data_IF_635783151190
#
_entry.id   IF_635783151190
#
_cell.length_a   1.000
_cell.length_b   1.000
_cell.length_c   1.000
_cell.angle_alpha   90.00
_cell.angle_beta   90.00
_cell.angle_gamma   90.00
#
_symmetry.space_group_name_H-M   'P 1'
#
loop_
_entity.id
_entity.type
_entity.pdbx_description
1 polymer ?
#
# COMPACT_ATOMS: atom_id res chain seq x y z
N UNK A 1 -55.02 4.88 31.49
CA UNK A 1 -53.93 3.71 31.77
C UNK A 1 -53.29 3.37 30.79
N UNK A 2 -54.03 3.10 29.15
CA UNK A 2 -52.97 2.62 28.08
C UNK A 2 -52.23 3.68 27.92
N UNK A 3 -52.33 4.98 28.06
CA UNK A 3 -51.22 6.14 27.62
C UNK A 3 -50.00 5.68 28.70
N UNK A 4 -50.04 5.52 29.91
CA UNK A 4 -48.83 4.62 30.71
C UNK A 4 -48.22 4.29 30.58
N UNK A 5 -48.69 2.80 30.29
CA UNK A 5 -48.30 1.94 29.43
C UNK A 5 -47.11 1.68 28.16
N UNK A 6 -47.98 2.66 27.19
CA UNK A 6 -47.17 2.89 25.85
C UNK A 6 -46.15 4.51 26.07
N UNK A 7 -46.31 5.31 27.03
CA UNK A 7 -44.93 5.88 27.83
C UNK A 7 -43.56 4.98 28.09
N UNK A 8 -44.05 4.27 29.13
CA UNK A 8 -43.10 3.25 29.74
C UNK A 8 -42.39 2.46 28.72
N UNK A 9 -43.27 1.74 27.70
CA UNK A 9 -42.78 1.08 26.73
C UNK A 9 -41.46 1.92 25.71
N UNK A 10 -42.28 3.14 25.33
CA UNK A 10 -41.56 3.77 24.10
C UNK A 10 -39.61 4.39 25.09
N UNK A 11 -40.14 4.60 26.80
CA UNK A 11 -38.89 4.45 27.60
C UNK A 11 -37.99 3.87 27.66
N UNK A 12 -38.52 2.34 28.02
CA UNK A 12 -37.79 0.89 28.10
C UNK A 12 -37.13 0.28 26.51
N UNK A 13 -38.16 0.87 25.34
CA UNK A 13 -37.19 0.69 24.12
C UNK A 13 -36.09 1.73 23.77
N UNK A 14 -36.44 2.55 24.43
CA UNK A 14 -35.07 3.88 24.39
C UNK A 14 -34.20 3.55 25.20
N UNK A 15 -34.07 3.22 26.54
CA UNK A 15 -33.11 2.11 27.10
C UNK A 15 -32.30 1.56 26.84
N UNK A 16 -32.84 0.29 26.19
CA UNK A 16 -32.66 -0.88 25.75
C UNK A 16 -31.97 -0.53 24.42
N UNK A 17 -32.42 0.32 23.74
CA UNK A 17 -31.31 0.87 22.72
C UNK A 17 -29.87 1.28 23.16
N UNK A 18 -30.00 2.61 23.94
CA UNK A 18 -29.01 3.15 24.31
C UNK A 18 -27.96 2.29 25.40
N UNK A 19 -28.54 1.29 26.11
CA UNK A 19 -27.94 0.25 26.62
C UNK A 19 -27.03 -0.68 25.43
N UNK A 20 -27.74 -1.28 24.14
CA UNK A 20 -26.95 -1.67 23.00
C UNK A 20 -26.07 -1.48 22.62
N UNK A 21 -26.39 0.18 22.61
CA UNK A 21 -25.66 0.88 21.99
C UNK A 21 -24.10 1.30 22.43
N UNK A 22 -24.35 1.50 24.03
CA UNK A 22 -23.27 1.56 24.96
C UNK A 22 -22.36 0.01 24.96
N UNK A 23 -22.91 -1.05 24.72
CA UNK A 23 -21.86 -2.31 24.86
C UNK A 23 -21.39 -2.20 23.67
N UNK A 24 -21.82 -2.10 22.60
CA UNK A 24 -21.16 -2.46 21.09
C UNK A 24 -20.22 -1.33 21.29
N UNK A 25 -20.09 0.18 21.78
CA UNK A 25 -19.20 0.82 21.58
C UNK A 25 -18.09 0.94 22.87
N UNK A 26 -18.13 0.08 24.33
CA UNK A 26 -17.33 -0.17 25.11
C UNK A 26 -16.53 -1.38 24.03
N UNK A 27 -17.50 -2.07 23.55
CA UNK A 27 -16.70 -3.53 22.63
C UNK A 27 -15.60 -3.45 21.58
N UNK A 28 -15.81 -2.51 21.29
CA UNK A 28 -14.91 -1.45 20.28
C UNK A 28 -13.89 -1.22 20.83
N UNK A 29 -14.43 -0.15 21.55
CA UNK A 29 -12.72 0.61 22.28
C UNK A 29 -12.71 -0.43 22.76
N UNK A 30 -12.66 -1.42 23.77
CA UNK A 30 -12.05 -2.48 24.15
C UNK A 30 -11.01 -3.14 22.76
N UNK A 31 -11.88 -3.35 21.85
CA UNK A 31 -10.98 -4.28 20.56
C UNK A 31 -10.00 -3.14 20.84
N UNK A 32 -9.77 -1.81 20.54
CA UNK A 32 -9.12 -0.79 19.85
C UNK A 32 -7.77 -0.56 21.00
N UNK A 33 -8.27 -0.86 21.97
CA UNK A 33 -7.91 -0.95 23.17
C UNK A 33 -6.40 -2.00 22.67
N UNK A 34 -7.08 -2.83 22.74
CA UNK A 34 -6.24 -4.43 23.01
C UNK A 34 -4.89 -4.39 21.81
N UNK A 35 -6.12 -3.73 20.75
CA UNK A 35 -4.97 -3.62 19.54
C UNK A 35 -3.89 -2.72 19.33
N UNK A 36 -4.20 -1.21 20.24
CA UNK A 36 -3.13 -0.39 20.71
C UNK A 36 -2.10 -0.91 21.70
N UNK A 37 -2.46 -1.88 22.50
CA UNK A 37 -1.48 -2.69 23.70
C UNK A 37 -0.30 -3.71 22.99
N UNK A 38 -1.24 -4.83 21.95
CA UNK A 38 -0.56 -5.04 20.85
C UNK A 38 0.31 -4.47 20.59
N UNK A 39 0.29 -3.78 19.50
CA UNK A 39 0.66 -2.96 18.46
C UNK A 39 2.06 -2.14 19.58
N UNK A 40 1.57 -1.35 20.64
CA UNK A 40 2.52 -0.51 21.33
C UNK A 40 3.45 -1.58 22.33
N UNK A 41 3.23 -2.54 22.84
CA UNK A 41 3.92 -3.73 23.24
C UNK A 41 5.32 -4.10 22.32
N UNK A 42 4.40 -4.45 20.76
CA UNK A 42 5.11 -4.41 19.66
C UNK A 42 6.22 -3.68 19.25
N UNK A 43 6.04 -2.43 19.30
CA UNK A 43 6.64 -1.11 18.98
C UNK A 43 7.98 -0.93 20.16
N UNK A 44 7.84 -1.21 21.48
CA UNK A 44 8.43 -1.67 22.94
C UNK A 44 8.90 -2.28 22.61
N UNK A 45 8.77 -3.59 22.40
CA UNK A 45 10.02 -4.56 22.44
C UNK A 45 10.98 -4.24 21.45
N UNK A 46 10.59 -3.85 20.08
CA UNK A 46 11.34 -3.28 18.90
C UNK A 46 12.61 -2.52 19.27
N UNK A 47 12.08 -1.41 20.32
CA UNK A 47 13.06 -0.55 20.70
C UNK A 47 13.88 -0.92 22.21
N UNK A 48 13.28 -2.16 23.17
CA UNK A 48 14.17 -2.98 23.97
C UNK A 48 14.58 -3.84 23.51
N UNK A 49 14.48 -4.62 22.45
CA UNK A 49 15.52 -5.68 21.54
C UNK A 49 16.51 -5.41 20.74
N UNK A 50 15.97 -4.25 20.25
CA UNK A 50 16.97 -3.41 18.91
C UNK A 50 17.24 -4.55 17.67
N UNK A 51 16.00 -5.54 17.25
CA UNK A 51 15.65 -5.96 16.60
C UNK A 51 14.31 -6.04 16.21
N UNK A 52 14.88 -5.19 15.07
CA UNK A 52 13.58 -5.40 14.42
C UNK A 52 12.70 -6.17 13.85
N UNK A 53 11.32 -5.97 14.48
CA UNK A 53 10.67 -7.67 14.60
C UNK A 53 9.83 -7.69 13.25
N UNK A 54 10.08 -8.77 12.44
CA UNK A 54 9.77 -8.69 10.96
C UNK A 54 8.54 -8.41 10.46
N UNK A 55 8.84 -7.15 9.41
CA UNK A 55 7.55 -6.58 8.70
C UNK A 55 6.98 -7.88 7.80
N UNK A 56 5.49 -7.76 8.76
CA UNK A 56 4.66 -8.52 8.30
C UNK A 56 3.76 -7.81 6.82
N UNK A 57 4.54 -6.60 6.34
CA UNK A 57 4.55 -6.29 5.34
C UNK A 57 5.62 -6.68 4.60
N UNK A 58 5.66 -7.53 3.32
CA UNK A 58 5.96 -8.19 2.08
C UNK A 58 6.42 -6.92 1.75
N UNK A 59 7.83 -6.50 1.67
CA UNK A 59 8.35 -5.23 1.04
C UNK A 59 8.23 -5.31 -0.58
N UNK A 60 7.15 -4.61 -0.63
CA UNK A 60 6.56 -3.79 -2.25
C UNK A 60 7.29 -2.79 -2.03
N UNK A 61 8.64 -2.47 -2.70
CA UNK A 61 9.39 -2.01 -3.25
C UNK A 61 8.67 -1.08 -4.09
N UNK A 62 8.68 0.39 -3.59
CA UNK A 62 7.69 1.37 -4.80
C UNK A 62 7.88 1.35 -6.17
N UNK A 63 9.22 0.98 -6.14
CA UNK A 63 10.09 1.23 -7.37
C UNK A 63 10.18 0.50 -8.22
N UNK A 64 9.97 -1.32 -7.63
CA UNK A 64 9.12 -2.40 -8.25
C UNK A 64 8.08 -1.64 -8.47
N UNK A 65 6.32 -1.65 -7.58
CA UNK A 65 5.29 -1.82 -7.89
C UNK A 65 5.26 -1.51 -9.11
N UNK A 66 5.37 0.00 -9.63
CA UNK A 66 5.80 0.71 -10.46
C UNK A 66 5.99 0.52 -12.12
N UNK A 67 6.96 -0.12 -12.19
CA UNK A 67 7.78 -0.62 -13.09
C UNK A 67 6.72 -1.64 -14.23
N UNK A 68 6.03 -2.69 -13.29
CA UNK A 68 5.49 -3.63 -13.86
C UNK A 68 4.26 -3.44 -14.46
N UNK A 69 3.57 -2.28 -13.72
CA UNK A 69 2.83 -1.83 -14.39
C UNK A 69 2.83 -1.51 -15.70
N UNK A 70 3.76 -0.20 -15.77
CA UNK A 70 4.02 0.43 -16.79
C UNK A 70 4.83 -0.61 -18.12
N UNK A 71 5.41 -1.88 -17.74
CA UNK A 71 5.58 -2.79 -19.03
C UNK A 71 4.32 -3.38 -19.24
N UNK A 72 3.51 -3.36 -18.45
CA UNK A 72 2.22 -4.63 -18.69
C UNK A 72 1.19 -3.24 -19.73
N UNK A 73 1.63 -2.07 -19.30
CA UNK A 73 0.99 -1.37 -20.60
C UNK A 73 1.67 -0.88 -21.76
N UNK A 74 2.67 -1.20 -21.87
CA UNK A 74 3.50 -1.58 -22.80
C UNK A 74 3.19 -2.73 -23.76
N UNK A 75 2.98 -3.68 -22.86
CA UNK A 75 2.58 -4.97 -23.61
C UNK A 75 1.71 -4.75 -24.47
N UNK A 76 0.14 -4.06 -23.49
CA UNK A 76 -1.28 -3.94 -24.71
C UNK A 76 -1.32 -2.70 -25.17
N UNK A 77 -0.62 -2.06 -25.53
CA UNK A 77 -0.14 -0.72 -26.87
C UNK A 77 0.77 -1.62 -28.10
N UNK A 78 0.78 -2.87 -27.77
CA UNK A 78 1.60 -3.92 -28.64
C UNK A 78 1.07 -4.78 -28.91
N UNK A 79 -0.08 -4.55 -29.72
CA UNK A 79 -0.68 -5.89 -30.38
C UNK A 79 -0.03 -6.83 -30.99
N UNK A 80 0.01 -8.47 -31.25
CA UNK A 80 0.86 -8.72 -31.35
C UNK A 80 1.27 -8.83 -33.14
N UNK A 81 2.51 -8.73 -33.20
CA UNK A 81 3.07 -9.17 -34.49
C UNK A 81 3.52 -11.12 -34.11
N UNK A 82 3.24 -12.06 -34.60
CA UNK A 82 3.21 -13.18 -34.25
C UNK A 82 4.48 -13.84 -34.29
N UNK A 83 5.08 -14.01 -33.66
CA UNK A 83 6.47 -15.16 -34.01
C UNK A 83 7.25 -16.06 -32.86
N UNK A 84 7.17 -17.25 -32.37
CA UNK A 84 7.68 -18.49 -31.69
C UNK A 84 8.82 -18.10 -31.05
N UNK A 85 9.16 -19.02 -30.38
CA UNK A 85 9.94 -19.05 -28.73
C UNK A 85 11.59 -18.57 -28.65
N UNK A 86 11.50 -17.75 -27.77
CA UNK A 86 13.53 -17.77 -27.74
C UNK A 86 13.05 -17.93 -25.58
N UNK A 87 14.04 -18.51 -25.45
CA UNK A 87 14.90 -19.32 -25.12
C UNK A 87 15.68 -18.77 -23.43
N UNK A 88 15.49 -19.47 -22.63
CA UNK A 88 16.59 -19.15 -21.59
C UNK A 88 17.99 -18.97 -22.31
N UNK A 89 18.44 -17.71 -22.39
CA UNK A 89 19.86 -17.83 -21.97
C UNK A 89 20.44 -16.53 -22.19
N UNK A 90 21.67 -16.10 -21.65
CA UNK A 90 22.79 -15.42 -22.34
C UNK A 90 22.31 -13.66 -21.97
N UNK A 91 23.26 -13.17 -21.67
CA UNK A 91 24.11 -11.87 -22.25
C UNK A 91 24.27 -11.99 -23.83
N UNK A 92 23.05 -10.92 -24.29
CA UNK A 92 23.56 -10.67 -25.71
C UNK A 92 24.69 -10.23 -26.05
N UNK A 93 25.23 -11.22 -27.37
CA UNK A 93 27.34 -10.92 -27.53
C UNK A 93 26.95 -9.25 -28.62
N UNK A 94 27.63 -8.44 -27.52
CA UNK A 94 27.90 -7.05 -27.99
C UNK A 94 27.52 -5.79 -27.02
N UNK A 95 26.64 -6.21 -25.73
CA UNK A 95 25.93 -5.59 -24.59
C UNK A 95 27.36 -5.46 -23.38
N UNK A 96 28.90 -5.49 -24.27
CA UNK A 96 29.85 -4.83 -23.60
C UNK A 96 30.34 -3.54 -24.08
N UNK A 97 30.21 -3.31 -25.53
CA UNK A 97 31.05 -2.38 -25.99
C UNK A 97 30.21 -1.39 -26.05
N UNK A 98 30.75 -0.21 -24.50
CA UNK A 98 30.23 0.89 -24.44
C UNK A 98 31.40 1.30 -24.62
N UNK A 99 30.96 2.30 -26.31
CA UNK A 99 31.71 3.19 -26.56
C UNK A 99 31.22 4.38 -25.84
N UNK A 100 32.41 4.68 -24.88
CA UNK A 100 32.21 6.20 -24.71
C UNK A 100 32.15 7.57 -25.56
N UNK A 101 31.13 8.42 -25.61
CA UNK A 101 30.67 9.19 -26.30
C UNK A 101 30.82 10.60 -26.13
N UNK A 102 31.92 11.24 -26.28
CA UNK A 102 32.60 12.55 -25.71
C UNK A 102 31.45 13.89 -25.82
N UNK A 103 31.24 14.59 -25.08
CA UNK A 103 29.84 15.09 -24.78
C UNK A 103 30.28 16.44 -26.45
N UNK A 104 29.80 16.66 -27.20
CA UNK A 104 29.57 17.33 -27.92
C UNK A 104 29.58 18.95 -27.09
N UNK A 105 30.12 19.78 -27.66
CA UNK A 105 30.09 21.41 -26.79
C UNK A 105 28.92 21.82 -27.55
N UNK A 106 27.85 22.56 -26.77
CA UNK A 106 26.85 22.86 -27.42
C UNK A 106 27.28 24.75 -28.51
N UNK A 107 27.02 24.29 -29.20
CA UNK A 107 27.42 25.40 -30.48
C UNK A 107 26.47 26.63 -29.60
N UNK A 108 27.18 27.26 -29.40
CA UNK A 108 27.08 29.11 -29.54
C UNK A 108 26.17 29.55 -30.55
N UNK A 109 24.87 29.74 -30.63
CA UNK A 109 24.21 30.77 -31.32
C UNK A 109 24.97 31.73 -31.58
N UNK A 110 25.49 31.92 -33.02
CA UNK A 110 26.09 32.89 -33.64
C UNK A 110 25.48 34.21 -33.29
N UNK A 111 25.64 34.98 -32.92
CA UNK A 111 24.83 36.40 -32.61
C UNK A 111 24.43 37.33 -34.08
N UNK A 112 23.59 37.44 -34.06
CA UNK A 112 22.67 38.51 -34.64
C UNK A 112 23.75 39.75 -34.45
N UNK A 113 24.48 40.13 -35.54
CA UNK A 113 24.58 41.39 -35.81
C UNK A 113 24.23 41.58 -37.64
#
# INVERSE_FOLDING_TARGET
MNDFVAGLTRWLIRAVVVVAGLVMFLSLLAAVLVLALAWGLRAVWARLTGRPVMPWTMRVDPRTGWRTVYRSTERWSTAPAADTPSRRAGVLPGAGEVVDVEPREPREPADLR
#
